data_IF_835231124807
#
_entry.id   IF_835231124807
#
_cell.length_a   1.000
_cell.length_b   1.000
_cell.length_c   1.000
_cell.angle_alpha   90.00
_cell.angle_beta   90.00
_cell.angle_gamma   90.00
#
_symmetry.space_group_name_H-M   'P 1'
#
loop_
_entity.id
_entity.type
_entity.pdbx_description
1 polymer ?
#
# COMPACT_ATOMS: atom_id res chain seq x y z
N UNK A 1 -2.98 -5.33 -27.90
CA UNK A 1 -3.43 -6.65 -27.78
C UNK A 1 -3.23 -6.47 -25.90
N UNK A 2 -4.72 -6.48 -25.56
CA UNK A 2 -4.89 -6.45 -24.28
C UNK A 2 -4.41 -8.11 -23.56
N UNK A 3 -3.73 -7.77 -23.29
CA UNK A 3 -2.65 -8.65 -22.19
C UNK A 3 -3.80 -9.45 -20.58
N UNK A 4 -4.86 -10.18 -20.97
CA UNK A 4 -5.46 -9.94 -19.69
C UNK A 4 -4.76 -10.29 -18.54
N UNK A 5 -4.43 -9.59 -17.39
CA UNK A 5 -3.29 -9.92 -16.75
C UNK A 5 -3.93 -11.21 -15.66
N UNK A 6 -3.44 -12.24 -15.78
CA UNK A 6 -3.57 -13.64 -14.97
C UNK A 6 -3.08 -13.44 -13.70
N UNK A 7 -3.61 -12.83 -12.47
CA UNK A 7 -2.95 -13.00 -10.86
C UNK A 7 -3.12 -11.59 -10.70
N UNK A 8 -3.05 -11.50 -9.35
CA UNK A 8 -3.85 -10.11 -8.67
C UNK A 8 -2.75 -10.07 -7.11
N UNK A 9 -1.98 -8.74 -7.20
CA UNK A 9 -1.30 -8.61 -5.86
C UNK A 9 -1.96 -8.19 -5.30
N UNK A 10 -2.04 -8.10 -3.47
CA UNK A 10 -2.12 -8.31 -2.20
C UNK A 10 -1.04 -7.23 -1.34
N UNK A 11 -1.24 -5.91 -1.56
CA UNK A 11 -0.57 -4.83 -0.51
C UNK A 11 -1.49 -4.78 0.84
N UNK A 12 -0.96 -4.91 1.99
CA UNK A 12 -1.79 -4.69 3.62
C UNK A 12 -1.09 -3.79 4.22
N UNK A 13 -1.59 -2.87 4.74
CA UNK A 13 -1.31 -2.16 5.63
C UNK A 13 -1.61 -2.80 6.81
N UNK A 14 -0.72 -3.37 8.32
CA UNK A 14 -1.00 -3.85 9.65
C UNK A 14 -0.60 -2.80 10.28
N UNK A 15 -0.97 -2.74 11.38
CA UNK A 15 -0.47 -2.01 12.97
C UNK A 15 1.03 -2.72 13.18
N UNK A 16 1.50 -2.52 14.12
CA UNK A 16 2.52 -3.61 14.64
C UNK A 16 1.78 -4.70 16.06
N UNK A 17 0.69 -4.93 15.76
CA UNK A 17 0.27 -5.81 16.83
C UNK A 17 -0.54 -7.06 15.61
N UNK A 18 -0.67 -6.63 14.21
CA UNK A 18 -1.14 -7.32 13.01
C UNK A 18 -2.53 -7.30 12.68
N UNK A 19 -2.65 -5.87 13.35
CA UNK A 19 -4.69 -5.37 12.75
C UNK A 19 -4.26 -5.28 11.42
N UNK A 20 -5.32 -5.73 9.97
CA UNK A 20 -5.35 -5.56 8.95
C UNK A 20 -5.88 -3.99 9.18
N UNK A 21 -5.15 -3.18 8.71
CA UNK A 21 -5.87 -1.50 8.66
C UNK A 21 -6.39 -1.13 6.80
N UNK A 22 -5.53 -2.01 5.99
CA UNK A 22 -6.42 -1.69 4.92
C UNK A 22 -5.63 -2.94 4.24
N UNK A 23 -6.46 -3.01 2.70
CA UNK A 23 -6.03 -3.95 1.76
C UNK A 23 -6.44 -3.39 0.80
N UNK A 24 -5.05 -3.35 -0.39
CA UNK A 24 -5.23 -2.99 -1.64
C UNK A 24 -5.02 -4.39 -2.67
N UNK A 25 -5.88 -4.37 -3.32
CA UNK A 25 -5.99 -5.67 -4.33
C UNK A 25 -5.43 -4.80 -5.84
N UNK A 26 -4.29 -5.46 -6.31
CA UNK A 26 -3.99 -4.30 -7.81
C UNK A 26 -3.80 -5.82 -9.00
N UNK A 27 -4.13 -5.15 -10.15
CA UNK A 27 -3.85 -6.54 -11.29
C UNK A 27 -2.36 -6.82 -10.80
N UNK A 28 -1.82 -8.09 -11.68
CA UNK A 28 -0.29 -8.72 -11.28
C UNK A 28 0.42 -8.04 -12.24
N UNK A 29 0.45 -7.06 -12.92
CA UNK A 29 1.36 -5.95 -14.18
C UNK A 29 1.40 -5.10 -12.89
N UNK A 30 0.56 -4.64 -12.12
CA UNK A 30 0.82 -3.11 -11.46
C UNK A 30 2.51 -3.27 -10.37
N UNK A 31 3.32 -2.53 -10.83
CA UNK A 31 4.67 -2.63 -9.69
C UNK A 31 4.22 -2.33 -8.67
N UNK A 32 5.37 -3.03 -7.62
CA UNK A 32 5.00 -3.04 -5.71
C UNK A 32 4.97 -1.73 -5.41
N UNK A 33 6.25 -1.05 -5.88
CA UNK A 33 5.77 1.08 -5.52
C UNK A 33 4.84 1.51 -6.05
N UNK A 34 4.23 1.47 -7.43
CA UNK A 34 2.97 1.96 -7.69
C UNK A 34 1.95 1.49 -6.47
N UNK A 35 1.88 0.12 -6.49
CA UNK A 35 0.25 -0.66 -5.79
C UNK A 35 0.93 0.29 -3.88
N UNK A 36 2.06 0.62 -3.84
CA UNK A 36 2.42 1.05 -2.49
C UNK A 36 2.04 2.18 -2.34
N UNK A 37 2.09 3.29 -3.31
CA UNK A 37 1.75 4.12 -3.30
C UNK A 37 0.22 4.59 -3.56
N UNK A 38 -0.47 3.56 -3.89
CA UNK A 38 -2.20 3.19 -4.00
C UNK A 38 -2.71 3.15 -2.38
N UNK A 39 -1.71 2.35 -1.98
CA UNK A 39 -1.72 2.16 -0.24
C UNK A 39 -1.79 3.61 0.70
N UNK A 40 -0.66 4.08 0.60
CA UNK A 40 -0.63 5.11 1.03
C UNK A 40 -1.37 6.46 0.91
N UNK A 41 -1.67 6.34 0.10
CA UNK A 41 -3.09 7.04 -0.59
C UNK A 41 -4.27 7.13 0.09
N UNK A 42 -4.59 5.32 0.34
CA UNK A 42 -5.62 4.97 0.97
C UNK A 42 -5.58 5.23 2.55
N UNK A 43 -4.19 5.30 3.10
CA UNK A 43 -4.24 5.46 4.68
C UNK A 43 -4.52 6.96 4.82
N UNK A 44 -4.14 7.90 3.90
CA UNK A 44 -4.78 9.30 4.37
C UNK A 44 -6.27 9.42 4.45
N UNK A 45 -6.97 8.68 3.57
CA UNK A 45 -8.45 8.37 4.01
C UNK A 45 -8.77 8.12 4.89
N UNK A 46 -8.28 7.09 6.01
CA UNK A 46 -8.38 6.91 6.94
C UNK A 46 -8.65 7.77 8.54
N UNK A 47 -8.05 9.02 8.24
CA UNK A 47 -8.11 10.28 8.33
C UNK A 47 -7.80 10.11 10.11
N UNK A 48 -8.69 10.99 10.73
CA UNK A 48 -8.03 11.11 13.06
C UNK A 48 -8.40 9.76 13.22
N UNK A 49 -9.18 8.53 12.59
CA UNK A 49 -9.18 7.29 13.32
C UNK A 49 -7.84 6.54 13.09
N UNK A 50 -7.10 7.00 12.36
CA UNK A 50 -5.38 6.81 13.08
C UNK A 50 -4.41 7.39 13.08
N UNK A 51 -4.82 8.37 13.35
CA UNK A 51 -3.86 10.08 13.11
C UNK A 51 -2.94 9.63 14.68
N UNK A 52 -2.93 8.86 15.12
CA UNK A 52 -1.70 8.64 16.72
C UNK A 52 -0.82 7.63 15.82
N UNK A 53 -1.10 7.03 14.56
CA UNK A 53 -0.45 5.59 14.14
C UNK A 53 0.57 6.56 12.85
N UNK A 54 2.16 6.04 13.43
CA UNK A 54 3.61 6.80 11.87
C UNK A 54 3.35 4.94 11.43
N UNK A 55 3.38 5.76 10.11
CA UNK A 55 3.59 5.02 9.19
C UNK A 55 5.18 4.32 9.47
N UNK A 56 5.57 2.69 8.90
CA UNK A 56 6.77 2.08 9.22
C UNK A 56 6.72 1.49 7.92
N UNK A 57 7.89 1.80 7.40
CA UNK A 57 7.88 1.20 5.65
C UNK A 57 9.41 0.16 6.40
N UNK A 58 8.83 -1.21 5.65
CA UNK A 58 9.51 -2.22 6.05
C UNK A 58 10.31 -3.01 4.62
N UNK A 59 9.94 -2.35 4.01
CA UNK A 59 10.87 -2.38 2.17
C UNK A 59 11.45 -1.38 1.99
N UNK A 60 12.67 -1.46 1.32
CA UNK A 60 13.56 -0.86 0.54
C UNK A 60 13.06 -0.64 -1.08
N UNK A 61 11.89 -0.90 -1.58
CA UNK A 61 11.53 -0.60 -2.52
C UNK A 61 9.93 0.50 -2.17
N UNK A 62 9.86 0.80 -0.84
CA UNK A 62 8.86 1.52 -0.21
C UNK A 62 9.51 2.98 0.39
N UNK A 63 11.29 3.35 -0.38
CA UNK A 63 11.71 4.20 0.01
C UNK A 63 11.36 6.10 -0.08
N UNK A 64 12.24 6.59 0.01
CA UNK A 64 12.22 8.18 -0.46
C UNK A 64 10.87 8.95 -0.42
N UNK A 65 11.49 10.30 -0.73
CA UNK A 65 10.20 11.18 -0.97
C UNK A 65 9.22 10.82 -1.79
N UNK A 66 9.42 10.42 -3.27
CA UNK A 66 8.27 10.26 -3.97
C UNK A 66 7.52 9.04 -3.65
N UNK A 67 8.05 8.28 -2.60
CA UNK A 67 6.82 7.07 -1.73
C UNK A 67 6.30 7.74 -0.80
N UNK A 68 6.44 8.66 -0.11
CA UNK A 68 5.76 9.42 0.82
C UNK A 68 4.68 10.38 0.70
N UNK A 69 4.59 10.94 -0.71
CA UNK A 69 3.81 12.11 -1.27
C UNK A 69 2.77 11.33 -1.90
#
# INVERSE_FOLDING_TARGET
TYIATKGRKRNTVVDTLGLVMCVKVTAANVPEREAGKQVNGRKQHLGEQVRRLYLVVVSGGYSGEPFLR
#
